data_IF_952916639342
#
_entry.id   IF_952916639342
#
_cell.length_a   1.000
_cell.length_b   1.000
_cell.length_c   1.000
_cell.angle_alpha   90.00
_cell.angle_beta   90.00
_cell.angle_gamma   90.00
#
_symmetry.space_group_name_H-M   'P 1'
#
loop_
_entity.id
_entity.type
_entity.pdbx_description
1 polymer ?
#
# COMPACT_ATOMS: atom_id res chain seq x y z
N UNK A 1 20.11 16.93 -9.27
CA UNK A 1 20.35 15.70 -8.21
C UNK A 1 22.55 15.31 -8.96
N UNK A 2 23.07 14.83 -7.91
CA UNK A 2 23.16 14.38 -8.61
C UNK A 2 23.89 12.84 -8.78
N UNK A 3 24.25 12.23 -10.12
CA UNK A 3 23.57 10.54 -10.54
C UNK A 3 25.25 10.00 -10.23
N UNK A 4 24.67 8.87 -9.77
CA UNK A 4 25.82 7.91 -9.54
C UNK A 4 25.34 7.07 -10.54
N UNK A 5 26.62 6.18 -11.22
CA UNK A 5 26.93 4.91 -12.02
C UNK A 5 26.17 4.01 -11.45
N UNK A 6 25.99 2.95 -11.87
CA UNK A 6 25.85 1.66 -11.17
C UNK A 6 25.91 0.76 -12.37
N UNK A 7 27.09 -0.38 -11.95
CA UNK A 7 26.97 -1.11 -13.15
C UNK A 7 26.65 -2.55 -12.34
N UNK A 8 25.63 -3.22 -13.12
CA UNK A 8 24.81 -4.46 -12.88
C UNK A 8 24.25 -5.49 -13.34
N UNK A 9 24.09 -6.63 -13.15
CA UNK A 9 23.05 -7.93 -14.34
C UNK A 9 21.77 -7.64 -13.32
N UNK A 10 21.23 -8.16 -14.52
CA UNK A 10 19.41 -8.01 -14.33
C UNK A 10 19.25 -8.94 -15.02
N UNK A 11 18.25 -10.00 -14.82
CA UNK A 11 17.38 -10.72 -16.14
C UNK A 11 16.77 -10.22 -17.06
N UNK A 12 16.94 -10.57 -18.12
CA UNK A 12 16.92 -9.91 -19.18
C UNK A 12 15.71 -9.83 -19.67
N UNK A 13 14.94 -11.07 -19.30
CA UNK A 13 13.62 -11.20 -19.85
C UNK A 13 12.49 -9.69 -18.81
N UNK A 14 13.23 -9.54 -17.31
CA UNK A 14 12.39 -7.97 -16.77
C UNK A 14 12.78 -7.10 -17.53
N UNK A 15 14.34 -7.08 -17.87
CA UNK A 15 14.32 -5.55 -18.77
C UNK A 15 13.56 -5.39 -19.68
N UNK A 16 13.01 -6.13 -20.68
CA UNK A 16 13.09 -6.40 -21.65
C UNK A 16 11.36 -5.49 -21.46
N UNK A 17 10.60 -6.21 -20.75
CA UNK A 17 9.51 -6.42 -20.29
C UNK A 17 9.40 -4.86 -19.41
N UNK A 18 10.12 -4.61 -18.98
CA UNK A 18 10.26 -3.21 -18.16
C UNK A 18 10.48 -2.20 -19.53
N UNK A 19 11.23 -2.19 -20.49
CA UNK A 19 11.61 -1.19 -21.72
C UNK A 19 9.98 -1.33 -22.30
N UNK A 20 9.74 -2.43 -22.75
CA UNK A 20 7.94 -2.33 -23.36
C UNK A 20 6.91 -1.44 -22.81
N UNK A 21 7.12 -0.92 -21.39
CA UNK A 21 6.17 -0.21 -20.79
C UNK A 21 6.39 1.65 -21.38
N UNK A 22 7.97 1.94 -22.34
CA UNK A 22 7.34 3.06 -23.00
C UNK A 22 8.18 4.49 -21.92
N UNK A 23 8.72 3.77 -20.45
CA UNK A 23 8.67 4.78 -19.85
C UNK A 23 10.09 5.85 -19.86
N UNK A 24 10.68 5.44 -21.13
CA UNK A 24 11.81 6.52 -21.30
C UNK A 24 13.41 5.31 -20.97
N UNK A 25 14.71 5.84 -20.98
CA UNK A 25 15.65 4.85 -20.56
C UNK A 25 15.80 4.76 -19.72
N UNK A 26 16.98 3.53 -19.98
CA UNK A 26 17.15 2.39 -18.16
C UNK A 26 17.61 3.40 -17.27
N UNK A 27 18.13 4.30 -17.15
CA UNK A 27 18.24 5.29 -16.08
C UNK A 27 16.96 5.63 -15.72
N UNK A 28 15.90 6.20 -16.59
CA UNK A 28 14.58 6.54 -15.67
C UNK A 28 13.76 5.19 -15.25
N UNK A 29 14.05 4.47 -15.78
CA UNK A 29 13.32 3.17 -15.54
C UNK A 29 13.77 2.75 -14.09
N UNK A 30 15.00 2.55 -13.56
CA UNK A 30 15.73 2.55 -12.52
C UNK A 30 15.86 3.42 -11.33
N UNK A 31 15.80 4.80 -11.77
CA UNK A 31 15.06 5.79 -10.94
C UNK A 31 13.99 5.43 -10.27
N UNK A 32 12.94 4.90 -11.48
CA UNK A 32 10.89 4.96 -11.06
C UNK A 32 11.31 3.71 -10.06
N UNK A 33 11.50 2.55 -10.23
CA UNK A 33 12.12 1.08 -9.76
C UNK A 33 12.45 1.32 -8.12
N UNK A 34 13.54 2.00 -8.42
CA UNK A 34 14.27 2.44 -6.95
C UNK A 34 12.95 3.75 -6.23
N UNK A 35 12.60 4.63 -6.41
CA UNK A 35 11.32 4.99 -6.29
C UNK A 35 10.24 4.51 -5.40
N UNK A 36 9.69 3.44 -6.63
CA UNK A 36 8.25 2.51 -6.33
C UNK A 36 9.11 1.90 -4.82
N UNK A 37 10.18 0.94 -4.85
CA UNK A 37 10.45 0.24 -4.05
C UNK A 37 10.91 1.28 -2.53
N UNK A 38 11.31 2.31 -2.17
CA UNK A 38 10.82 3.00 -1.35
C UNK A 38 9.99 3.44 -0.81
N UNK A 39 8.82 3.90 -1.74
CA UNK A 39 7.37 4.18 -1.49
C UNK A 39 6.57 2.89 -0.79
N UNK A 40 6.85 1.28 -1.73
CA UNK A 40 6.53 0.25 -0.70
C UNK A 40 6.89 -0.03 0.37
N UNK A 41 8.20 0.04 0.86
CA UNK A 41 9.10 -0.08 2.47
C UNK A 41 8.63 1.09 3.30
N UNK A 42 8.12 2.77 2.86
CA UNK A 42 7.64 3.29 3.86
C UNK A 42 6.14 2.59 4.21
N UNK A 43 5.31 2.56 3.22
CA UNK A 43 3.83 2.01 3.33
C UNK A 43 3.71 0.78 4.32
N UNK A 44 4.62 -0.57 3.85
CA UNK A 44 5.19 -1.41 4.96
C UNK A 44 5.32 -1.09 6.07
N UNK A 45 6.13 -0.35 6.32
CA UNK A 45 6.41 0.75 7.43
C UNK A 45 5.70 1.08 8.37
N UNK A 46 4.90 1.89 7.78
CA UNK A 46 3.40 1.95 8.39
C UNK A 46 2.64 1.08 9.21
N UNK A 47 2.12 0.40 8.09
CA UNK A 47 1.68 -0.68 8.30
C UNK A 47 1.85 -1.84 9.18
N UNK A 48 2.96 -1.94 9.07
CA UNK A 48 3.59 -3.10 10.78
C UNK A 48 4.11 -2.34 11.92
N UNK A 49 3.20 -0.82 12.05
CA UNK A 49 3.40 -0.04 13.10
C UNK A 49 1.84 0.07 13.70
N UNK A 50 0.90 -0.85 12.77
CA UNK A 50 -0.64 -0.80 13.20
C UNK A 50 -0.65 -2.27 13.29
N UNK A 51 -0.39 -3.35 13.09
CA UNK A 51 -0.02 -4.39 13.28
C UNK A 51 -0.11 -4.74 15.07
N UNK A 52 -0.05 -3.99 16.12
CA UNK A 52 -0.17 -4.04 17.38
C UNK A 52 -2.03 -3.80 17.25
N UNK A 53 -2.87 -3.16 16.74
CA UNK A 53 -4.15 -3.19 16.53
C UNK A 53 -4.76 -4.18 16.57
N UNK A 54 -3.92 -5.01 15.66
CA UNK A 54 -4.59 -6.57 14.89
C UNK A 54 -5.08 -7.49 16.03
N UNK A 55 -4.18 -6.80 17.34
CA UNK A 55 -4.54 -8.25 18.45
C UNK A 55 -5.53 -7.13 18.86
N UNK A 56 -5.98 -6.43 18.86
CA UNK A 56 -6.86 -6.25 19.84
C UNK A 56 -8.43 -6.11 19.14
N UNK A 57 -9.53 -7.06 20.02
CA UNK A 57 -10.30 -7.50 19.49
C UNK A 57 -11.55 -6.37 18.94
N UNK A 58 -12.21 -6.60 17.77
CA UNK A 58 -13.08 -5.07 17.66
C UNK A 58 -14.52 -5.23 18.68
N UNK A 59 -14.38 -6.51 19.87
CA UNK A 59 -15.29 -6.14 20.28
C UNK A 59 -14.83 -6.06 22.13
N UNK A 60 -13.56 -5.69 22.11
CA UNK A 60 -13.36 -4.66 22.83
C UNK A 60 -13.58 -3.53 23.11
N UNK A 61 -14.43 -3.14 24.43
CA UNK A 61 -15.22 -1.53 24.90
C UNK A 61 -14.26 -0.67 24.90
N UNK A 62 -14.03 0.60 24.33
CA UNK A 62 -13.38 1.50 25.02
C UNK A 62 -14.05 2.83 25.42
N UNK A 63 -13.38 4.21 25.51
CA UNK A 63 -14.42 5.38 25.98
C UNK A 63 -15.66 5.48 24.86
N UNK A 64 -15.38 5.08 23.57
CA UNK A 64 -16.24 5.32 22.70
C UNK A 64 -16.88 4.39 22.34
N UNK A 65 -16.91 2.83 23.07
CA UNK A 65 -17.60 2.05 23.11
C UNK A 65 -17.10 0.79 22.07
N UNK A 66 -18.42 0.27 21.98
CA UNK A 66 -17.69 -1.30 20.82
C UNK A 66 -17.54 -1.27 19.44
N UNK A 67 -16.75 -1.04 18.92
CA UNK A 67 -16.57 -0.72 17.24
C UNK A 67 -17.31 -2.10 16.34
N UNK A 68 -17.34 -3.41 16.90
CA UNK A 68 -18.42 -4.61 16.19
C UNK A 68 -20.01 -4.17 16.20
N UNK A 69 -20.62 -3.53 17.83
CA UNK A 69 -21.99 -2.66 17.52
C UNK A 69 -22.04 -1.65 16.58
N UNK A 70 -20.97 -0.91 16.53
CA UNK A 70 -20.93 0.45 15.85
C UNK A 70 -21.26 -0.14 14.46
N UNK A 71 -20.24 -0.89 13.72
CA UNK A 71 -20.61 -1.64 12.81
C UNK A 71 -22.08 -2.22 12.37
N UNK A 72 -22.43 -2.84 13.40
CA UNK A 72 -23.84 -3.46 13.52
C UNK A 72 -24.97 -2.28 12.58
N UNK A 73 -24.67 -1.15 13.84
CA UNK A 73 -25.46 -0.63 13.68
C UNK A 73 -25.26 0.43 12.50
N UNK A 74 -24.43 0.17 11.61
CA UNK A 74 -24.79 1.10 10.08
C UNK A 74 -25.40 0.16 9.05
N UNK A 75 -24.64 -1.50 9.49
CA UNK A 75 -25.90 -2.33 8.72
C UNK A 75 -27.51 -2.35 9.01
N UNK A 76 -27.91 -1.56 9.87
CA UNK A 76 -28.88 -2.39 10.39
C UNK A 76 -30.29 -1.32 9.79
N UNK A 77 -29.94 -0.09 9.27
CA UNK A 77 -30.91 0.83 8.93
C UNK A 77 -30.72 1.28 7.64
N UNK A 78 -30.94 1.07 6.18
CA UNK A 78 -31.25 1.02 5.36
C UNK A 78 -32.52 2.12 5.17
N UNK A 79 -32.94 2.98 5.58
CA UNK A 79 -34.39 3.34 5.29
C UNK A 79 -34.83 3.20 4.16
N UNK A 80 -36.18 2.31 3.94
CA UNK A 80 -36.97 1.50 2.70
C UNK A 80 -37.12 3.13 1.73
N UNK A 81 -37.11 3.37 0.91
CA UNK A 81 -37.20 4.39 -0.25
C UNK A 81 -38.49 4.32 -0.16
N UNK A 82 -39.52 5.04 0.49
CA UNK A 82 -41.12 5.08 0.18
C UNK A 82 -41.21 5.14 -1.46
N UNK A 83 -42.21 4.12 -2.09
CA UNK A 83 -42.44 4.56 -3.53
C UNK A 83 -43.76 5.49 -3.67
#
# INVERSE_FOLDING_TARGET
>A
MARIRISTTVDQATLLAARELGLGNDAALIDKALASLLAARRAAAIDASYEVYDRIPLSEPDEWGNLEEFRDSLHGEQPKAKA
#
